data_IF_377267708059
#
_entry.id   IF_377267708059
#
_cell.length_a   1.000
_cell.length_b   1.000
_cell.length_c   1.000
_cell.angle_alpha   90.00
_cell.angle_beta   90.00
_cell.angle_gamma   90.00
#
_symmetry.space_group_name_H-M   'P 1'
#
loop_
_entity.id
_entity.type
_entity.pdbx_description
1 polymer ?
#
# COMPACT_ATOMS: atom_id res chain seq x y z
N UNK A 1 6.36 24.32 -30.89
CA UNK A 1 6.10 23.90 -29.38
C UNK A 1 6.64 21.96 -29.33
N UNK A 2 7.34 21.93 -29.08
CA UNK A 2 7.50 20.54 -28.49
C UNK A 2 6.82 19.75 -27.56
N UNK A 3 5.92 18.74 -27.89
CA UNK A 3 5.16 18.27 -26.61
C UNK A 3 5.79 17.33 -25.86
N UNK A 4 6.32 17.11 -24.97
CA UNK A 4 7.26 16.11 -24.34
C UNK A 4 6.16 15.36 -24.09
N UNK A 5 5.96 14.54 -24.18
CA UNK A 5 4.96 13.47 -23.70
C UNK A 5 5.93 12.56 -22.80
N UNK A 6 5.86 12.93 -21.87
CA UNK A 6 6.63 12.08 -20.50
C UNK A 6 5.14 11.35 -20.73
N UNK A 7 5.77 10.07 -21.06
CA UNK A 7 5.09 8.98 -20.44
C UNK A 7 5.15 9.06 -18.87
N UNK A 8 5.07 9.84 -18.13
CA UNK A 8 5.42 9.29 -16.91
C UNK A 8 4.80 8.80 -15.93
N UNK A 9 5.29 8.12 -15.38
CA UNK A 9 5.10 7.02 -14.46
C UNK A 9 4.46 7.48 -13.61
N UNK A 10 3.13 7.63 -12.96
CA UNK A 10 2.21 7.96 -12.55
C UNK A 10 2.62 7.93 -10.67
N UNK A 11 3.00 9.26 -10.11
CA UNK A 11 3.22 8.43 -8.67
C UNK A 11 3.41 7.66 -7.64
N UNK A 12 4.03 6.57 -7.16
CA UNK A 12 3.47 5.91 -6.56
C UNK A 12 3.69 6.29 -4.66
N UNK A 13 2.65 6.02 -4.17
CA UNK A 13 2.76 6.05 -2.70
C UNK A 13 2.39 4.83 -1.90
N UNK A 14 3.35 4.22 -1.77
CA UNK A 14 3.37 2.96 -0.69
C UNK A 14 3.49 3.54 0.78
N UNK A 15 1.99 2.63 1.14
CA UNK A 15 1.87 2.03 3.01
C UNK A 15 2.31 1.14 3.07
N UNK A 16 2.90 0.94 4.30
CA UNK A 16 3.81 -0.76 4.71
C UNK A 16 2.85 -0.90 6.25
N UNK A 17 2.28 -1.88 6.19
CA UNK A 17 1.46 -1.99 7.25
C UNK A 17 1.55 -3.67 7.60
N UNK A 18 1.43 -4.22 8.75
CA UNK A 18 1.74 -5.23 9.04
C UNK A 18 0.60 -5.08 10.49
N UNK A 19 -0.56 -5.98 10.61
CA UNK A 19 -1.33 -5.72 11.78
C UNK A 19 -1.61 -7.43 12.07
N UNK A 20 -1.42 -7.63 13.38
CA UNK A 20 -2.59 -8.96 13.80
C UNK A 20 -3.95 -9.13 13.73
N UNK A 21 -4.41 -8.02 13.79
CA UNK A 21 -5.86 -7.96 13.29
C UNK A 21 -6.13 -6.25 12.96
N UNK A 22 -7.11 -6.47 12.09
CA UNK A 22 -7.87 -5.30 11.31
C UNK A 22 -8.47 -4.63 12.72
N UNK A 23 -7.32 -2.88 12.55
CA UNK A 23 -7.86 -2.64 13.82
C UNK A 23 -8.04 -0.71 13.74
N UNK A 24 -7.10 0.05 14.61
CA UNK A 24 -6.67 1.02 14.36
C UNK A 24 -5.86 0.97 13.50
N UNK A 25 -4.02 0.71 13.35
CA UNK A 25 -3.31 0.88 12.22
C UNK A 25 -3.78 1.06 10.86
N UNK A 26 -4.41 -0.12 10.79
CA UNK A 26 -5.42 -0.79 9.22
C UNK A 26 -6.11 0.84 9.49
N UNK A 27 -6.77 1.45 9.74
CA UNK A 27 -8.14 2.72 9.91
C UNK A 27 -6.97 3.95 9.53
N UNK A 28 -6.29 4.25 10.48
CA UNK A 28 -4.94 4.76 10.23
C UNK A 28 -4.29 5.41 8.88
N UNK A 29 -3.94 4.08 8.83
CA UNK A 29 -3.86 3.91 7.22
C UNK A 29 -4.80 4.16 6.09
N UNK A 30 -6.00 4.07 5.87
CA UNK A 30 -7.36 3.62 4.88
C UNK A 30 -7.27 5.79 5.33
N UNK A 31 -6.90 6.25 6.03
CA UNK A 31 -7.27 7.52 6.33
C UNK A 31 -6.08 8.13 5.87
N UNK A 32 -4.86 7.61 5.52
CA UNK A 32 -3.59 8.41 5.09
C UNK A 32 -3.94 8.47 3.50
N UNK A 33 -4.42 6.93 2.97
CA UNK A 33 -4.30 6.66 1.36
C UNK A 33 -6.16 7.57 1.13
N UNK A 34 -7.08 7.40 1.73
CA UNK A 34 -7.43 8.78 1.33
C UNK A 34 -7.23 9.72 1.10
N UNK A 35 -6.32 10.47 1.92
CA UNK A 35 -6.11 12.09 1.94
C UNK A 35 -5.18 12.09 0.79
N UNK A 36 -4.44 10.84 0.65
CA UNK A 36 -3.85 11.09 -0.83
C UNK A 36 -4.11 10.62 -2.20
N UNK A 37 -5.43 10.41 -2.07
CA UNK A 37 -5.98 10.38 -3.20
C UNK A 37 -7.12 11.36 -3.29
N UNK A 38 -7.46 12.19 -2.29
CA UNK A 38 -7.78 13.62 -2.46
C UNK A 38 -6.53 14.53 -3.43
N UNK A 39 -5.56 14.57 -2.61
CA UNK A 39 -4.50 15.79 -3.14
C UNK A 39 -4.13 15.12 -4.57
N UNK A 40 -3.86 13.76 -5.01
CA UNK A 40 -2.85 13.10 -5.56
C UNK A 40 -3.70 12.07 -6.49
N UNK A 41 -5.34 12.78 -6.86
CA UNK A 41 -5.68 11.69 -7.57
C UNK A 41 -5.26 10.49 -8.77
N UNK A 42 -4.36 10.88 -9.12
CA UNK A 42 -4.19 9.94 -10.13
C UNK A 42 -2.88 9.09 -9.51
N UNK A 43 -2.19 8.75 -8.36
CA UNK A 43 -0.96 8.15 -7.98
C UNK A 43 -1.42 7.58 -7.41
N UNK A 44 -0.63 6.11 -7.96
CA UNK A 44 -0.84 4.89 -7.19
C UNK A 44 -0.50 4.68 -6.21
N UNK A 45 -1.76 4.25 -5.07
CA UNK A 45 -1.59 3.85 -4.02
C UNK A 45 -1.15 2.38 -3.60
N UNK A 46 -0.20 2.05 -3.17
CA UNK A 46 0.10 0.48 -2.83
C UNK A 46 -0.12 0.24 -1.37
N UNK A 47 -0.48 -1.18 -1.12
CA UNK A 47 0.10 -1.79 0.07
C UNK A 47 0.76 -2.22 0.37
N UNK A 48 1.74 -2.48 0.86
CA UNK A 48 3.12 -3.45 1.27
C UNK A 48 2.71 -4.17 2.77
N UNK A 49 2.30 -5.34 2.71
CA UNK A 49 1.75 -6.12 4.07
C UNK A 49 2.41 -7.84 3.94
N UNK A 50 1.92 -8.03 5.23
CA UNK A 50 2.17 -9.03 4.93
C UNK A 50 0.58 -10.05 4.39
N UNK A 51 0.83 -11.85 4.33
CA UNK A 51 0.04 -12.58 4.18
C UNK A 51 -1.20 -12.86 4.74
N UNK A 52 -1.50 -12.63 6.29
CA UNK A 52 -2.18 -12.81 7.46
C UNK A 52 -2.61 -11.02 7.05
N UNK A 53 -2.65 -10.06 7.13
CA UNK A 53 -2.91 -8.82 7.20
C UNK A 53 -4.08 -8.60 5.48
N UNK A 54 -3.14 -8.83 4.59
CA UNK A 54 -3.73 -9.02 3.65
C UNK A 54 -4.72 -9.71 3.48
N UNK A 55 -5.17 -11.29 3.98
CA UNK A 55 -6.18 -12.03 3.90
C UNK A 55 -7.20 -11.56 4.67
N UNK A 56 -6.85 -10.75 5.96
CA UNK A 56 -7.83 -9.73 6.82
C UNK A 56 -8.27 -9.01 5.84
N UNK A 57 -7.87 -7.79 4.99
CA UNK A 57 -8.06 -7.08 4.46
C UNK A 57 -9.12 -7.38 3.13
N UNK A 58 -9.11 -8.56 2.31
CA UNK A 58 -9.89 -9.36 1.85
C UNK A 58 -10.96 -9.62 2.25
N UNK A 59 -10.94 -10.53 3.10
CA UNK A 59 -11.85 -11.49 4.05
C UNK A 59 -13.20 -10.32 4.41
N UNK A 60 -12.83 -9.08 5.09
CA UNK A 60 -13.76 -8.23 5.99
C UNK A 60 -14.23 -7.23 5.51
N UNK A 61 -13.61 -6.79 3.85
CA UNK A 61 -14.05 -6.32 3.02
C UNK A 61 -13.73 -4.84 3.66
N UNK A 62 -12.30 -4.59 4.52
CA UNK A 62 -12.00 -3.11 4.78
C UNK A 62 -11.27 -2.41 3.91
N UNK A 63 -11.76 -0.97 4.38
CA UNK A 63 -11.96 0.12 3.81
C UNK A 63 -10.70 0.69 2.64
N UNK A 64 -9.56 0.23 3.00
CA UNK A 64 -8.08 0.06 2.90
C UNK A 64 -8.09 -0.61 1.66
N UNK A 65 -8.62 -1.89 1.53
CA UNK A 65 -8.55 -2.41 0.02
C UNK A 65 -9.38 -1.97 -1.07
N UNK A 66 -10.26 -1.19 -1.36
CA UNK A 66 -11.22 -0.32 -1.76
C UNK A 66 -10.37 1.18 -2.29
N UNK A 67 -9.72 1.26 -1.23
CA UNK A 67 -9.05 2.61 -1.49
C UNK A 67 -7.25 2.54 -2.58
N UNK A 68 -6.59 1.54 -1.95
CA UNK A 68 -5.27 1.14 -2.55
C UNK A 68 -5.94 0.52 -4.14
N UNK A 69 -4.86 0.95 -4.92
CA UNK A 69 -4.39 0.31 -5.95
C UNK A 69 -4.05 -0.73 -6.49
N UNK A 70 -3.62 -1.45 -5.36
CA UNK A 70 -2.73 -2.74 -5.28
C UNK A 70 -2.23 -2.74 -4.14
N UNK A 71 -2.22 -4.41 -3.76
CA UNK A 71 -1.53 -4.69 -2.56
C UNK A 71 -0.35 -5.65 -3.29
N UNK A 72 0.81 -5.62 -2.42
CA UNK A 72 1.93 -6.54 -2.19
C UNK A 72 1.88 -7.31 -1.13
N UNK A 73 2.29 -8.38 -1.38
CA UNK A 73 2.45 -9.37 0.24
C UNK A 73 4.11 -9.32 0.20
N UNK A 74 4.55 -9.02 1.21
CA UNK A 74 5.89 -9.52 1.32
C UNK A 74 6.16 -10.12 3.09
N UNK A 75 6.92 -11.10 2.99
CA UNK A 75 7.22 -12.28 4.25
C UNK A 75 7.82 -11.05 5.38
N UNK A 76 7.44 -11.32 6.61
CA UNK A 76 7.54 -10.15 7.71
C UNK A 76 8.45 -11.01 8.55
N UNK A 77 9.36 -11.00 8.40
CA UNK A 77 11.00 -11.83 9.12
C UNK A 77 12.55 -11.27 8.45
N UNK A 78 13.63 -11.83 9.16
CA UNK A 78 15.29 -12.06 8.79
C UNK A 78 14.77 -12.88 7.59
N UNK A 79 14.21 -13.39 7.21
CA UNK A 79 14.14 -14.46 5.91
C UNK A 79 14.35 -13.63 4.95
N UNK A 80 14.35 -12.26 4.92
CA UNK A 80 14.23 -11.17 3.22
C UNK A 80 16.18 -11.58 3.72
N UNK A 81 16.52 -11.82 1.79
CA UNK A 81 18.14 -11.96 2.27
C UNK A 81 18.29 -10.82 1.72
N UNK A 82 17.69 -9.63 1.55
CA UNK A 82 18.64 -8.56 1.30
C UNK A 82 18.45 -7.86 2.86
N UNK A 83 18.00 -8.41 3.75
CA UNK A 83 17.96 -7.79 5.19
C UNK A 83 19.15 -8.58 6.02
N UNK A 84 19.50 -9.76 5.62
CA UNK A 84 20.71 -10.58 6.36
C UNK A 84 21.67 -10.58 5.76
N UNK A 85 22.77 -9.60 5.07
CA UNK A 85 24.18 -9.94 5.00
C UNK A 85 24.89 -8.51 5.32
N UNK A 86 25.21 -8.30 7.13
CA UNK A 86 26.42 -7.63 6.95
C UNK A 86 26.81 -8.26 8.34
#
# INVERSE_FOLDING_TARGET
MKRNSSGGRLPAICFVLTAKDLGLYPDMTAVAALSVRRLHPQAQIILVTDEPTARAIERDSHALGKIVTGIIVRPTGTEDPCVGAR
#
